data_IF_211967983090
#
_entry.id   IF_211967983090
#
_cell.length_a   1.000
_cell.length_b   1.000
_cell.length_c   1.000
_cell.angle_alpha   90.00
_cell.angle_beta   90.00
_cell.angle_gamma   90.00
#
_symmetry.space_group_name_H-M   'P 1'
#
loop_
_entity.id
_entity.type
_entity.pdbx_description
1 polymer ?
#
# COMPACT_ATOMS: atom_id res chain seq x y z
N UNK A 1 19.55 12.44 -0.46
CA UNK A 1 18.31 11.65 -0.11
C UNK A 1 18.39 9.91 -0.37
N UNK A 2 19.34 9.97 -1.33
CA UNK A 2 19.95 8.11 -1.85
C UNK A 2 20.08 7.69 0.07
N UNK A 3 21.15 8.37 0.28
CA UNK A 3 22.13 7.42 1.59
C UNK A 3 21.39 7.28 2.82
N UNK A 4 20.33 8.59 3.06
CA UNK A 4 19.79 8.14 4.18
C UNK A 4 18.30 7.16 4.19
N UNK A 5 18.05 6.67 2.81
CA UNK A 5 17.01 5.77 2.69
C UNK A 5 17.90 4.10 2.72
N UNK A 6 18.89 4.05 1.89
CA UNK A 6 20.08 3.12 2.27
C UNK A 6 20.10 2.51 3.68
N UNK A 7 20.39 3.51 4.72
CA UNK A 7 20.43 3.94 6.13
C UNK A 7 18.91 3.00 6.68
N UNK A 8 17.60 3.71 6.12
CA UNK A 8 16.57 3.12 6.38
C UNK A 8 16.51 2.08 6.00
N UNK A 9 16.67 1.54 5.22
CA UNK A 9 16.33 0.06 4.00
C UNK A 9 17.33 -1.19 5.47
N UNK A 10 18.34 -1.28 5.83
CA UNK A 10 19.19 -1.63 7.06
C UNK A 10 18.41 -1.72 8.22
N UNK A 11 17.94 -0.59 8.71
CA UNK A 11 17.66 -0.34 10.36
C UNK A 11 16.43 -1.43 10.44
N UNK A 12 15.43 -1.43 8.85
CA UNK A 12 13.97 -1.71 8.86
C UNK A 12 13.83 -2.80 8.50
N UNK A 13 15.41 -3.56 7.73
CA UNK A 13 15.31 -4.80 7.52
C UNK A 13 14.56 -4.95 6.40
N UNK A 14 14.47 -3.87 5.10
CA UNK A 14 13.41 -3.93 3.86
C UNK A 14 13.44 -5.22 3.39
N UNK A 15 14.81 -5.71 3.02
CA UNK A 15 15.09 -6.56 1.89
C UNK A 15 14.53 -8.06 2.10
N UNK A 16 14.19 -8.16 3.78
CA UNK A 16 13.63 -9.53 3.88
C UNK A 16 11.80 -9.05 4.49
N UNK A 17 11.32 -8.01 4.25
CA UNK A 17 10.03 -7.00 4.80
C UNK A 17 9.12 -7.97 4.57
N UNK A 18 8.96 -9.11 3.09
CA UNK A 18 7.70 -9.67 2.64
C UNK A 18 7.86 -10.50 3.09
N UNK A 19 8.79 -11.41 3.88
CA UNK A 19 8.72 -12.88 4.69
C UNK A 19 8.12 -12.37 6.32
N UNK A 20 8.38 -10.91 6.45
CA UNK A 20 7.37 -10.87 7.53
C UNK A 20 6.01 -10.44 7.82
N UNK A 21 5.75 -11.25 8.68
CA UNK A 21 3.88 -11.37 8.90
C UNK A 21 3.60 -10.00 9.79
N UNK A 22 2.85 -9.53 9.67
CA UNK A 22 2.00 -8.18 11.00
C UNK A 22 1.25 -9.56 11.63
N UNK A 23 0.89 -8.62 12.91
CA UNK A 23 0.13 -9.60 13.63
C UNK A 23 -0.96 -9.20 13.33
N UNK A 24 -2.11 -10.55 14.29
CA UNK A 24 -2.59 -10.95 13.48
C UNK A 24 -3.87 -9.45 13.47
N UNK A 25 -3.94 -8.72 14.36
CA UNK A 25 -5.22 -7.49 14.48
C UNK A 25 -4.95 -6.84 13.29
N UNK A 26 -3.55 -6.61 12.80
CA UNK A 26 -3.09 -5.67 11.46
C UNK A 26 -3.72 -6.40 10.59
N UNK A 27 -3.49 -7.55 10.18
CA UNK A 27 -3.98 -8.51 9.19
C UNK A 27 -5.48 -8.44 9.19
N UNK A 28 -6.37 -8.16 10.28
CA UNK A 28 -7.61 -8.53 9.94
C UNK A 28 -8.12 -7.04 10.02
N UNK A 29 -7.79 -6.22 10.07
CA UNK A 29 -8.78 -4.86 10.74
C UNK A 29 -7.75 -3.83 10.05
N UNK A 30 -6.46 -3.65 9.35
CA UNK A 30 -5.86 -3.10 8.39
C UNK A 30 -6.16 -2.86 7.26
N UNK A 31 -7.43 -1.76 6.89
CA UNK A 31 -8.32 -2.15 5.62
C UNK A 31 -7.47 -1.38 4.84
N UNK A 32 -7.43 -2.29 3.47
CA UNK A 32 -6.88 -1.47 2.03
C UNK A 32 -6.22 -3.04 1.37
N UNK A 33 -5.53 -2.96 0.34
CA UNK A 33 -4.61 -4.02 -0.21
C UNK A 33 -4.87 -3.75 -1.55
N UNK A 34 -3.86 -4.28 -2.75
CA UNK A 34 -3.73 -4.69 -3.82
C UNK A 34 -4.75 -5.10 -4.76
N UNK A 35 -5.47 -4.93 -5.61
CA UNK A 35 -6.05 -5.04 -6.33
C UNK A 35 -6.49 -4.89 -7.88
N UNK A 36 -5.81 -5.69 -8.88
CA UNK A 36 -6.44 -5.26 -10.31
C UNK A 36 -4.91 -4.18 -10.52
N UNK A 37 -5.11 -3.99 -12.06
CA UNK A 37 -4.28 -3.52 -12.47
C UNK A 37 -4.97 -2.10 -13.71
N UNK A 38 -4.63 -0.94 -13.53
CA UNK A 38 -4.57 -0.33 -14.19
C UNK A 38 -4.78 -0.14 -15.98
N UNK A 39 -5.10 0.78 -16.43
CA UNK A 39 -4.73 0.53 -18.19
C UNK A 39 -3.71 0.33 -18.59
N UNK A 40 -2.68 1.21 -18.23
CA UNK A 40 -1.10 0.87 -18.55
C UNK A 40 -0.85 -0.67 -17.56
N UNK A 41 -1.21 -1.12 -17.17
CA UNK A 41 -0.37 -2.34 -16.39
C UNK A 41 -0.21 -2.07 -14.62
N UNK A 42 -0.28 -0.81 -14.57
CA UNK A 42 0.17 -0.40 -12.78
C UNK A 42 -0.98 -0.90 -11.76
N UNK A 43 0.01 -1.78 -10.87
CA UNK A 43 -0.99 -2.12 -9.87
C UNK A 43 -1.58 -1.50 -9.36
N UNK A 44 -2.75 -1.56 -9.16
CA UNK A 44 -3.55 -0.61 -8.31
C UNK A 44 -3.81 -0.79 -6.35
N UNK A 45 -3.16 -0.06 -5.75
CA UNK A 45 -3.67 -0.15 -4.34
C UNK A 45 -4.96 0.65 -3.57
N UNK A 46 -6.06 0.52 -3.32
CA UNK A 46 -7.00 0.70 -2.06
C UNK A 46 -6.69 1.36 -0.96
N UNK A 47 -6.78 2.26 -0.28
CA UNK A 47 -7.20 2.65 1.55
C UNK A 47 -8.11 2.66 0.94
N UNK A 48 -8.92 1.85 2.45
CA UNK A 48 -10.51 1.66 3.01
C UNK A 48 -10.91 2.83 3.68
N UNK A 49 -10.81 3.72 4.16
CA UNK A 49 -10.80 4.80 5.19
C UNK A 49 -12.10 4.68 5.83
N UNK A 50 -13.25 4.56 5.32
CA UNK A 50 -14.53 4.52 5.77
C UNK A 50 -14.76 3.93 7.34
N UNK A 51 -14.63 2.51 7.08
CA UNK A 51 -14.92 1.55 8.27
C UNK A 51 -13.38 1.27 8.93
N UNK A 52 -12.24 1.90 8.53
CA UNK A 52 -11.08 1.65 9.54
C UNK A 52 -11.05 2.29 11.00
N UNK A 53 -10.85 1.45 11.98
CA UNK A 53 -11.36 1.82 13.23
C UNK A 53 -9.46 1.87 13.68
N UNK A 54 -8.87 3.39 13.60
CA UNK A 54 -7.96 3.98 13.80
C UNK A 54 -7.90 3.88 15.44
N UNK A 55 -8.57 4.06 16.28
CA UNK A 55 -8.19 4.21 17.52
C UNK A 55 -7.82 2.30 18.27
N UNK A 56 -9.28 1.57 17.62
CA UNK A 56 -8.77 0.23 17.68
C UNK A 56 -7.85 -0.24 17.72
N UNK A 57 -7.01 0.11 16.26
CA UNK A 57 -5.53 -0.58 15.32
C UNK A 57 -4.71 0.28 16.47
N UNK A 58 -4.61 1.63 16.65
CA UNK A 58 -3.52 1.96 17.42
C UNK A 58 -3.60 1.64 19.43
N UNK A 59 -4.73 1.30 20.04
CA UNK A 59 -4.77 0.52 21.12
C UNK A 59 -4.30 -1.05 21.19
N UNK A 60 -4.19 -1.49 20.12
CA UNK A 60 -4.14 -2.79 19.74
C UNK A 60 -2.84 -3.73 19.56
N UNK A 61 -2.17 -2.64 18.73
CA UNK A 61 -1.00 -2.29 17.85
C UNK A 61 0.17 -1.70 18.18
N UNK A 62 1.43 -1.73 18.00
CA UNK A 62 2.59 -0.87 18.20
C UNK A 62 2.13 -0.23 16.23
N UNK A 63 2.61 1.07 16.85
CA UNK A 63 2.97 1.91 15.54
C UNK A 63 4.02 1.51 15.20
N UNK A 64 4.82 1.15 15.71
CA UNK A 64 6.19 0.38 14.56
C UNK A 64 5.60 -0.86 13.61
N UNK A 65 4.66 -1.62 14.61
CA UNK A 65 3.94 -2.79 13.28
C UNK A 65 3.62 -1.98 12.11
N UNK A 66 1.97 -1.03 12.84
CA UNK A 66 1.38 -0.15 11.77
C UNK A 66 2.64 -0.02 10.37
N UNK A 67 3.31 1.44 10.56
CA UNK A 67 4.61 1.41 10.37
C UNK A 67 5.05 0.06 9.46
N UNK A 68 5.34 -1.01 10.22
CA UNK A 68 5.94 -1.62 9.30
C UNK A 68 5.18 -2.48 8.30
N UNK A 69 4.21 -2.77 8.63
CA UNK A 69 3.11 -2.97 7.91
C UNK A 69 3.17 -2.28 6.04
N UNK A 70 2.84 -0.84 5.99
CA UNK A 70 2.49 -0.03 5.30
C UNK A 70 4.00 -0.22 4.74
N UNK A 71 5.62 -0.09 5.37
CA UNK A 71 6.56 -0.68 4.01
C UNK A 71 6.57 -1.85 3.52
N UNK A 72 5.86 -2.57 4.01
CA UNK A 72 5.76 -3.85 3.46
C UNK A 72 4.77 -3.71 2.20
N UNK A 73 3.88 -3.15 2.43
CA UNK A 73 2.89 -2.75 1.14
C UNK A 73 3.70 -2.74 0.14
N UNK A 74 4.58 -1.57 0.07
CA UNK A 74 4.92 -0.80 -0.63
C UNK A 74 6.30 -1.77 -1.72
N UNK A 75 6.87 -2.60 -0.65
CA UNK A 75 7.68 -3.41 -0.97
C UNK A 75 6.94 -4.32 -2.28
N UNK A 76 5.80 -5.38 -1.84
CA UNK A 76 4.52 -5.59 -2.34
C UNK A 76 4.56 -4.77 -3.50
N UNK A 77 3.44 -3.88 -3.21
CA UNK A 77 3.70 -2.96 -4.87
C UNK A 77 4.58 -3.16 -5.97
N UNK A 78 6.09 -2.93 -4.95
CA UNK A 78 6.94 -2.12 -5.88
C UNK A 78 7.76 -3.80 -6.73
N UNK A 79 7.10 -4.92 -6.21
CA UNK A 79 7.68 -5.98 -6.40
C UNK A 79 6.62 -6.65 -7.50
N UNK A 80 4.92 -6.00 -7.69
CA UNK A 80 4.25 -6.07 -8.59
C UNK A 80 4.59 -5.29 -9.87
N UNK A 81 4.72 -4.20 -10.18
CA UNK A 81 5.46 -3.76 -10.84
C UNK A 81 6.39 -3.89 -11.34
N UNK A 82 7.46 -4.48 -10.94
CA UNK A 82 8.55 -5.33 -11.62
C UNK A 82 8.14 -6.29 -12.08
N UNK A 83 7.38 -7.31 -11.33
CA UNK A 83 6.49 -8.37 -12.48
C UNK A 83 6.42 -7.78 -13.35
N UNK A 84 5.25 -6.86 -13.11
CA UNK A 84 4.61 -6.25 -15.00
C UNK A 84 5.03 -5.66 -15.95
N UNK A 85 6.22 -4.88 -15.33
CA UNK A 85 7.49 -4.30 -16.07
C UNK A 85 8.02 -5.48 -17.44
N UNK A 86 7.91 -6.62 -16.62
CA UNK A 86 8.50 -8.07 -17.74
C UNK A 86 7.20 -8.39 -18.52
N UNK A 87 5.96 -8.34 -18.29
CA UNK A 87 5.03 -8.93 -18.31
C UNK A 87 4.34 -7.53 -19.95
N UNK A 88 4.10 -6.81 -19.98
CA UNK A 88 3.86 -5.61 -20.51
C UNK A 88 4.85 -5.50 -21.55
N UNK A 89 6.24 -5.77 -21.79
CA UNK A 89 7.15 -5.56 -23.20
C UNK A 89 7.52 -4.33 -22.74
N UNK A 90 7.67 -3.45 -22.80
CA UNK A 90 7.88 -2.43 -22.64
C UNK A 90 8.32 -2.14 -21.34
N UNK A 91 9.63 -1.16 -21.88
CA UNK A 91 10.69 -0.76 -20.37
C UNK A 91 10.12 0.99 -19.75
N UNK A 92 8.80 1.34 -19.51
CA UNK A 92 8.06 1.97 -18.40
C UNK A 92 7.61 1.29 -17.33
N UNK A 93 8.62 1.14 -16.58
CA UNK A 93 7.76 1.01 -14.79
C UNK A 93 7.02 1.47 -14.54
N UNK A 94 6.25 0.96 -14.03
CA UNK A 94 5.05 1.06 -13.29
C UNK A 94 5.18 2.91 -12.71
N UNK A 95 4.81 4.07 -12.97
CA UNK A 95 4.87 5.22 -11.95
C UNK A 95 3.95 4.56 -10.63
N UNK A 96 3.99 5.38 -9.24
CA UNK A 96 4.14 5.34 -8.14
C UNK A 96 2.29 5.34 -8.54
N UNK A 97 1.71 4.23 -7.97
CA UNK A 97 0.20 4.35 -8.35
C UNK A 97 0.05 4.75 -6.90
N UNK A 98 -0.67 6.61 -7.15
CA UNK A 98 -1.70 7.48 -6.10
C UNK A 98 -2.57 6.54 -5.88
N UNK A 99 -3.12 6.63 -4.79
CA UNK A 99 -4.35 6.39 -4.36
C UNK A 99 -5.62 7.02 -5.28
N UNK A 100 -6.27 5.88 -5.33
CA UNK A 100 -7.91 6.04 -6.67
C UNK A 100 -8.92 6.67 -5.75
N UNK A 101 -8.10 8.04 -5.22
CA UNK A 101 -8.80 8.86 -4.04
C UNK A 101 -9.58 10.25 -4.52
N UNK A 102 -9.06 10.41 -6.02
CA UNK A 102 -9.30 11.79 -6.27
C UNK A 102 -11.19 11.19 -7.02
N UNK A 103 -11.58 9.76 -7.16
CA UNK A 103 -13.16 9.91 -7.56
C UNK A 103 -14.02 9.70 -6.07
N UNK A 104 -13.64 10.13 -4.77
CA UNK A 104 -14.71 10.43 -4.14
C UNK A 104 -15.66 11.65 -3.94
N UNK A 105 -15.03 12.70 -4.96
CA UNK A 105 -15.61 13.95 -5.03
C UNK A 105 -17.15 13.66 -5.52
N UNK A 106 -17.42 12.93 -6.06
CA UNK A 106 -18.39 13.19 -7.20
C UNK A 106 -19.84 11.96 -6.43
N UNK A 107 -19.55 11.36 -5.41
CA UNK A 107 -20.45 10.27 -5.23
C UNK A 107 -21.52 11.12 -3.68
N UNK A 108 -21.53 12.28 -3.56
CA UNK A 108 -22.07 13.13 -2.68
C UNK A 108 -23.31 14.33 -2.90
N UNK A 109 -23.65 14.20 -4.23
CA UNK A 109 -24.70 14.92 -4.81
C UNK A 109 -25.69 14.67 -5.23
N UNK A 110 -26.03 13.47 -5.71
CA UNK A 110 -27.24 13.05 -6.07
C UNK A 110 -28.38 12.23 -5.73
N UNK A 111 -28.57 12.39 -4.55
CA UNK A 111 -29.73 11.79 -3.69
C UNK A 111 -30.03 13.16 -2.58
N UNK A 112 -31.22 14.09 -2.86
CA UNK A 112 -31.97 14.71 -2.17
C UNK A 112 -32.93 15.52 -3.02
N UNK A 113 -33.75 14.20 -3.37
CA UNK A 113 -35.36 14.17 -3.70
C UNK A 113 -36.21 13.41 -3.96
#
# INVERSE_FOLDING_TARGET
>A
MLRKHAEFRKQKDIDNIINWQPPEVIQLYLSGGMCGYDRDGCPVWYDVIGPLDARGLLLSATKQDLLRTKMRDCELLLRECLSQTDKVGGGRLCGWPLPAGDRLGQLGSEHRA
#
